data_IF_330204249922
#
_entry.id   IF_330204249922
#
_cell.length_a   1.000
_cell.length_b   1.000
_cell.length_c   1.000
_cell.angle_alpha   90.00
_cell.angle_beta   90.00
_cell.angle_gamma   90.00
#
_symmetry.space_group_name_H-M   'P 1'
#
loop_
_entity.id
_entity.type
_entity.pdbx_description
1 polymer ?
#
# COMPACT_ATOMS: atom_id res chain seq x y z
N UNK A 1 -23.46 -16.65 -10.07
CA UNK A 1 -23.16 -17.71 -10.58
C UNK A 1 -23.30 -18.66 -10.79
N UNK A 2 -24.07 -19.69 -10.33
CA UNK A 2 -24.42 -20.80 -10.37
C UNK A 2 -25.38 -21.14 -11.62
N UNK A 3 -26.18 -20.04 -11.62
CA UNK A 3 -27.14 -19.78 -13.34
C UNK A 3 -26.25 -19.68 -14.33
N UNK A 4 -25.23 -18.96 -14.31
CA UNK A 4 -24.20 -18.48 -15.16
C UNK A 4 -23.44 -20.30 -15.48
N UNK A 5 -22.89 -21.04 -14.31
CA UNK A 5 -22.39 -21.67 -14.27
C UNK A 5 -23.38 -23.31 -15.16
N UNK A 6 -24.57 -23.11 -14.87
CA UNK A 6 -25.24 -24.03 -15.27
C UNK A 6 -26.05 -24.13 -16.73
N UNK A 7 -25.74 -22.59 -17.32
CA UNK A 7 -26.12 -22.35 -18.57
C UNK A 7 -25.15 -22.36 -19.77
N UNK A 8 -23.97 -22.19 -19.35
CA UNK A 8 -22.72 -22.01 -20.13
C UNK A 8 -21.91 -23.54 -21.24
N UNK A 9 -21.63 -23.65 -22.07
CA UNK A 9 -21.22 -24.38 -22.82
C UNK A 9 -19.79 -25.01 -22.29
N UNK A 10 -19.45 -26.14 -22.21
CA UNK A 10 -18.78 -26.80 -21.45
C UNK A 10 -17.09 -26.83 -22.84
N UNK A 11 -17.64 -26.89 -24.00
CA UNK A 11 -17.25 -26.70 -25.32
C UNK A 11 -15.84 -25.08 -25.41
N UNK A 12 -14.67 -25.83 -25.89
CA UNK A 12 -13.81 -24.56 -25.73
C UNK A 12 -14.16 -23.58 -26.45
N UNK A 13 -14.02 -22.17 -26.27
CA UNK A 13 -14.64 -21.38 -27.53
C UNK A 13 -13.56 -21.02 -28.87
N UNK A 14 -12.87 -21.72 -28.90
CA UNK A 14 -11.35 -21.84 -30.04
C UNK A 14 -11.04 -20.47 -30.31
N UNK A 15 -11.28 -19.49 -29.46
CA UNK A 15 -10.66 -18.24 -29.70
C UNK A 15 -9.20 -18.25 -29.89
N UNK A 16 -8.53 -17.61 -30.52
CA UNK A 16 -7.48 -17.33 -30.73
C UNK A 16 -6.84 -16.15 -29.79
N UNK A 17 -6.18 -16.48 -28.94
CA UNK A 17 -5.73 -14.92 -28.14
C UNK A 17 -4.35 -14.55 -28.32
N UNK A 18 -3.69 -13.67 -28.60
CA UNK A 18 -2.34 -13.12 -28.98
C UNK A 18 -2.04 -12.49 -27.11
N UNK A 19 -0.69 -12.70 -26.94
CA UNK A 19 0.10 -11.78 -25.60
C UNK A 19 -0.03 -10.62 -25.58
N UNK A 20 -0.12 -10.04 -26.40
CA UNK A 20 -0.40 -8.54 -26.33
C UNK A 20 -2.11 -8.20 -26.63
N UNK A 21 -2.92 -8.99 -26.65
CA UNK A 21 -4.09 -8.60 -26.87
C UNK A 21 -4.37 -8.29 -25.28
N UNK A 22 -5.41 -6.94 -25.04
CA UNK A 22 -6.09 -6.81 -23.99
C UNK A 22 -6.64 -7.14 -23.05
N UNK A 23 -6.10 -7.83 -21.79
CA UNK A 23 -6.43 -8.67 -21.21
C UNK A 23 -7.69 -8.44 -19.99
N UNK A 24 -7.21 -6.96 -19.18
CA UNK A 24 -7.43 -6.37 -18.00
C UNK A 24 -7.78 -5.29 -17.92
N UNK A 25 -8.81 -3.99 -17.17
CA UNK A 25 -8.82 -2.56 -17.06
C UNK A 25 -9.06 -2.70 -15.45
N UNK A 26 -7.89 -2.27 -14.70
CA UNK A 26 -8.14 -2.23 -13.27
C UNK A 26 -8.20 -0.29 -13.26
N UNK A 27 -9.10 0.20 -12.15
CA UNK A 27 -9.39 1.50 -12.15
C UNK A 27 -9.08 1.86 -10.81
N UNK A 28 -8.41 2.46 -10.64
CA UNK A 28 -7.82 3.52 -9.85
C UNK A 28 -8.42 4.84 -9.78
N UNK A 29 -8.18 5.11 -7.87
CA UNK A 29 -9.42 6.62 -7.23
C UNK A 29 -8.82 7.44 -7.82
N UNK A 30 -7.63 7.53 -8.82
CA UNK A 30 -7.46 8.79 -9.64
C UNK A 30 -7.05 10.05 -8.58
N UNK A 31 -6.06 11.01 -8.69
CA UNK A 31 -5.74 11.83 -8.14
C UNK A 31 -6.09 12.78 -8.28
N UNK A 32 -7.02 13.22 -9.57
CA UNK A 32 -7.87 14.29 -9.63
C UNK A 32 -9.58 13.77 -9.52
N UNK A 33 -9.54 12.74 -8.39
CA UNK A 33 -11.03 12.63 -8.77
C UNK A 33 -12.13 12.08 -9.43
N UNK A 34 -11.21 11.43 -10.99
CA UNK A 34 -11.93 10.76 -11.56
C UNK A 34 -11.05 9.60 -11.57
N UNK A 35 -11.71 8.39 -11.40
CA UNK A 35 -10.95 7.12 -11.88
C UNK A 35 -10.38 6.67 -13.38
N UNK A 36 -9.46 6.77 -13.42
CA UNK A 36 -8.48 5.80 -14.63
C UNK A 36 -8.65 4.36 -14.45
N UNK A 37 -8.45 3.79 -15.61
CA UNK A 37 -8.56 2.34 -16.24
C UNK A 37 -6.89 2.24 -16.59
N UNK A 38 -6.24 1.27 -15.55
CA UNK A 38 -5.16 0.98 -16.15
C UNK A 38 -5.13 -0.06 -17.17
N UNK A 39 -4.93 -0.45 -18.18
CA UNK A 39 -5.26 -1.00 -19.05
C UNK A 39 -3.78 -1.98 -19.18
N UNK A 40 -3.82 -3.29 -19.25
CA UNK A 40 -2.56 -4.59 -19.31
C UNK A 40 -3.52 -5.20 -20.23
N UNK A 41 -2.28 -5.98 -20.72
CA UNK A 41 -2.11 -7.33 -22.30
C UNK A 41 -1.76 -8.14 -21.23
N UNK A 42 -2.31 -9.54 -21.81
CA UNK A 42 -1.79 -10.97 -21.66
C UNK A 42 -0.26 -10.77 -21.01
N UNK A 43 0.35 -10.61 -21.79
CA UNK A 43 2.17 -10.72 -21.56
C UNK A 43 2.17 -9.78 -20.44
N UNK A 44 1.70 -8.57 -19.95
CA UNK A 44 1.73 -8.49 -18.56
C UNK A 44 1.35 -8.93 -17.34
N UNK A 45 0.26 -9.82 -17.52
CA UNK A 45 -0.35 -10.66 -16.49
C UNK A 45 0.80 -11.94 -16.59
N UNK A 46 1.36 -12.54 -17.27
CA UNK A 46 1.91 -13.63 -17.15
C UNK A 46 3.18 -13.19 -16.82
N UNK A 47 4.08 -12.36 -16.92
CA UNK A 47 4.99 -12.23 -16.21
C UNK A 47 4.80 -11.56 -14.94
N UNK A 48 3.88 -10.71 -14.42
CA UNK A 48 3.73 -10.84 -13.06
C UNK A 48 2.92 -11.74 -12.04
N UNK A 49 2.44 -12.60 -12.78
CA UNK A 49 1.91 -13.95 -12.30
C UNK A 49 3.20 -14.58 -11.72
N UNK A 50 4.25 -14.75 -12.85
CA UNK A 50 5.49 -15.65 -12.71
C UNK A 50 6.14 -14.83 -11.50
N UNK A 51 6.38 -13.72 -11.95
CA UNK A 51 7.77 -12.86 -10.94
C UNK A 51 6.73 -13.02 -9.04
N UNK A 52 5.61 -12.50 -8.92
CA UNK A 52 5.01 -13.05 -7.47
C UNK A 52 5.41 -14.58 -7.46
N UNK A 53 4.36 -15.36 -7.64
CA UNK A 53 4.32 -16.74 -7.75
C UNK A 53 6.06 -17.42 -7.00
N UNK A 54 6.86 -16.58 -8.05
CA UNK A 54 8.38 -17.02 -7.66
C UNK A 54 8.75 -16.07 -6.45
N UNK A 55 8.45 -14.98 -6.02
CA UNK A 55 8.51 -13.98 -5.21
C UNK A 55 8.08 -14.23 -3.60
N UNK A 56 7.23 -14.50 -3.87
CA UNK A 56 6.32 -15.35 -2.84
C UNK A 56 6.75 -16.88 -2.29
N UNK A 57 7.27 -17.19 -2.82
CA UNK A 57 7.25 -18.98 -2.85
C UNK A 57 5.73 -19.53 -3.13
N UNK A 58 5.36 -19.40 -3.41
CA UNK A 58 3.64 -19.80 -4.30
C UNK A 58 3.37 -21.40 -4.80
N UNK A 59 2.82 -22.12 -4.67
CA UNK A 59 3.16 -23.44 -5.25
C UNK A 59 1.55 -24.24 -5.17
N UNK A 60 1.52 -25.29 -5.77
CA UNK A 60 0.42 -25.94 -6.04
C UNK A 60 -0.60 -26.51 -4.58
N UNK A 61 0.43 -26.35 -3.83
CA UNK A 61 -0.82 -26.96 -2.19
C UNK A 61 -0.90 -25.67 -1.53
N UNK A 62 -0.64 -25.09 -1.80
CA UNK A 62 -1.28 -23.55 -1.12
C UNK A 62 -2.21 -23.58 -1.21
N UNK A 63 -2.95 -22.92 0.19
CA UNK A 63 -4.46 -22.38 0.56
C UNK A 63 -4.28 -20.82 0.65
N UNK A 64 -4.97 -20.32 -0.28
CA UNK A 64 -4.88 -18.78 -0.16
C UNK A 64 -5.73 -18.14 -0.03
N UNK A 65 -6.08 -17.29 1.56
CA UNK A 65 -7.23 -16.62 1.83
C UNK A 65 -7.41 -15.49 1.38
N UNK A 66 -8.40 -14.89 0.30
CA UNK A 66 -8.93 -13.67 0.03
C UNK A 66 -9.81 -13.00 1.02
N UNK A 67 -9.50 -11.86 1.61
CA UNK A 67 -10.55 -11.45 2.28
C UNK A 67 -10.31 -9.73 2.13
N UNK A 68 -8.95 -9.54 1.45
CA UNK A 68 -8.80 -7.95 0.60
C UNK A 68 -9.99 -7.66 -0.61
N UNK A 69 -10.61 -6.62 -1.06
CA UNK A 69 -11.23 -7.05 -2.20
C UNK A 69 -10.66 -7.33 -3.97
N UNK A 70 -11.01 -8.47 -4.24
CA UNK A 70 -10.79 -8.98 -5.35
C UNK A 70 -10.62 -8.03 -6.58
N UNK A 71 -11.25 -7.11 -6.53
CA UNK A 71 -11.25 -5.85 -7.49
C UNK A 71 -9.48 -5.29 -7.77
N UNK A 72 -9.67 -5.00 -6.03
CA UNK A 72 -8.42 -3.93 -6.22
C UNK A 72 -6.96 -5.36 -7.03
N UNK A 73 -6.28 -4.30 -7.45
CA UNK A 73 -4.78 -4.99 -8.01
C UNK A 73 -4.01 -5.53 -7.09
N UNK A 74 -3.75 -5.25 -5.83
CA UNK A 74 -3.17 -6.58 -4.66
C UNK A 74 -3.59 -7.59 -4.24
N UNK A 75 -4.88 -7.75 -4.35
CA UNK A 75 -5.33 -8.49 -3.94
C UNK A 75 -5.71 -9.61 -5.59
N UNK A 76 -6.53 -9.21 -6.59
CA UNK A 76 -6.15 -9.72 -8.16
C UNK A 76 -5.17 -10.09 -8.47
N UNK A 77 -3.76 -9.16 -8.86
CA UNK A 77 -2.81 -9.92 -9.42
C UNK A 77 -1.40 -10.80 -8.64
N UNK A 78 -1.73 -10.27 -7.07
CA UNK A 78 -0.15 -10.84 -6.71
C UNK A 78 -0.86 -12.02 -5.65
N UNK A 79 -1.94 -12.30 -5.76
CA UNK A 79 -2.75 -13.75 -4.95
C UNK A 79 -3.52 -14.40 -5.90
N UNK A 80 -4.42 -13.68 -6.15
CA UNK A 80 -5.50 -14.46 -7.13
C UNK A 80 -5.47 -15.02 -8.98
N UNK A 81 -4.84 -14.21 -9.37
CA UNK A 81 -3.97 -14.89 -10.74
C UNK A 81 -2.88 -16.07 -10.47
N UNK A 82 -1.99 -15.49 -9.68
CA UNK A 82 -0.65 -16.46 -9.49
C UNK A 82 -1.58 -17.65 -8.63
N UNK A 83 -2.59 -17.49 -7.81
CA UNK A 83 -2.69 -19.12 -7.50
C UNK A 83 -3.44 -19.89 -8.32
N UNK A 84 -4.06 -18.96 -9.64
CA UNK A 84 -5.14 -19.37 -10.51
C UNK A 84 -3.71 -20.10 -11.21
N UNK A 85 -3.03 -20.25 -11.64
CA UNK A 85 -2.27 -20.09 -12.14
C UNK A 85 -1.21 -21.25 -11.93
N UNK A 86 -1.20 -21.56 -10.66
CA UNK A 86 -0.82 -22.74 -10.12
C UNK A 86 -1.29 -23.34 -9.52
N UNK A 87 -2.67 -23.21 -9.91
CA UNK A 87 -3.70 -24.47 -9.42
C UNK A 87 -3.78 -24.54 -7.63
N UNK A 88 -3.73 -23.39 -7.38
CA UNK A 88 -3.99 -23.32 -5.35
C UNK A 88 -5.34 -23.60 -5.22
N UNK A 89 -5.49 -23.51 -3.88
CA UNK A 89 -7.07 -23.40 -3.52
C UNK A 89 -7.12 -22.14 -2.86
N UNK A 90 -8.29 -21.48 -3.33
CA UNK A 90 -8.13 -19.99 -2.91
C UNK A 90 -10.24 -20.42 -1.85
N UNK A 91 -9.93 -19.76 -0.67
CA UNK A 91 -11.24 -19.40 -0.06
C UNK A 91 -11.24 -18.01 0.05
N UNK A 92 -12.51 -17.71 -0.59
CA UNK A 92 -12.97 -16.03 -0.33
C UNK A 92 -13.86 -16.33 0.41
N UNK A 93 -13.68 -14.57 1.23
CA UNK A 93 -14.56 -13.94 2.38
C UNK A 93 -15.03 -12.87 1.28
N UNK A 94 -16.59 -12.85 1.37
CA UNK A 94 -17.04 -12.06 0.66
C UNK A 94 -16.59 -10.56 1.41
N UNK A 95 -16.97 -10.16 2.77
CA UNK A 95 -16.65 -9.23 3.54
C UNK A 95 -15.13 -9.33 4.68
N UNK A 96 -14.02 -8.42 4.66
CA UNK A 96 -13.64 -8.77 5.66
C UNK A 96 -13.83 -8.48 6.95
N UNK A 97 -13.88 -9.84 7.88
CA UNK A 97 -14.53 -9.73 9.39
C UNK A 97 -13.34 -10.42 10.38
N UNK A 98 -12.39 -9.40 11.37
CA UNK A 98 -11.25 -10.39 11.58
C UNK A 98 -11.72 -11.41 12.46
N UNK A 99 -12.54 -12.33 13.33
CA UNK A 99 -13.28 -13.07 13.63
C UNK A 99 -12.92 -14.43 13.18
N UNK A 100 -14.00 -13.99 11.87
CA UNK A 100 -13.97 -15.00 10.73
C UNK A 100 -12.72 -15.41 9.90
N UNK A 101 -11.80 -14.34 9.63
CA UNK A 101 -10.24 -14.64 9.15
C UNK A 101 -9.59 -15.51 9.95
N UNK A 102 -9.76 -14.95 11.23
CA UNK A 102 -8.70 -16.10 12.04
C UNK A 102 -9.27 -17.65 12.13
N UNK A 103 -10.91 -17.44 12.19
CA UNK A 103 -11.30 -18.89 12.09
C UNK A 103 -11.04 -19.97 11.28
N UNK A 104 -10.79 -18.96 9.87
CA UNK A 104 -11.08 -19.42 8.47
C UNK A 104 -9.27 -20.19 8.43
N UNK A 105 -8.37 -19.25 8.88
CA UNK A 105 -6.76 -19.43 8.88
C UNK A 105 -6.85 -21.14 9.70
N UNK A 106 -7.40 -20.97 10.62
CA UNK A 106 -7.19 -22.58 11.48
C UNK A 106 -7.64 -23.49 10.84
N UNK A 107 -9.16 -23.09 10.67
CA UNK A 107 -9.99 -24.42 9.97
C UNK A 107 -9.92 -24.58 8.72
N UNK A 108 -9.68 -23.66 7.75
CA UNK A 108 -9.04 -23.62 5.77
C UNK A 108 -7.56 -24.35 6.04
N UNK A 109 -6.65 -24.24 7.00
CA UNK A 109 -5.34 -24.46 7.24
C UNK A 109 -4.86 -23.46 5.86
N UNK A 110 -4.96 -22.26 5.92
CA UNK A 110 -4.55 -21.56 5.17
C UNK A 110 -2.79 -21.27 4.92
N UNK A 111 -2.23 -21.23 3.70
CA UNK A 111 -1.03 -21.01 3.72
C UNK A 111 -0.29 -19.41 3.29
N UNK A 112 -0.91 -18.96 2.83
CA UNK A 112 -0.80 -17.68 2.27
C UNK A 112 -2.47 -16.90 2.61
N UNK A 113 -1.33 -15.77 3.13
CA UNK A 113 -2.97 -14.33 3.47
C UNK A 113 -2.00 -13.15 3.09
N UNK A 114 -2.66 -12.14 2.60
CA UNK A 114 -2.91 -10.63 1.90
C UNK A 114 -3.38 -9.57 2.88
N UNK A 115 -3.00 -8.82 3.81
CA UNK A 115 -3.96 -8.00 3.88
C UNK A 115 -3.34 -6.59 3.60
N UNK A 116 -4.32 -4.97 4.12
CA UNK A 116 -3.89 -4.42 4.28
C UNK A 116 -3.11 -3.91 5.54
N UNK A 117 -2.42 -3.01 6.15
CA UNK A 117 -2.02 -2.88 7.75
C UNK A 117 -2.94 -2.49 8.30
N UNK A 118 -4.20 -2.07 8.08
CA UNK A 118 -5.49 -1.36 9.32
C UNK A 118 -6.38 -2.81 9.00
N UNK A 119 -6.02 -4.04 8.26
CA UNK A 119 -6.73 -5.42 8.97
C UNK A 119 -5.77 -6.09 9.70
N UNK A 120 -4.78 -5.92 9.52
CA UNK A 120 -3.80 -6.70 10.60
C UNK A 120 -4.26 -6.22 11.77
N UNK A 121 -4.27 -4.68 12.15
CA UNK A 121 -4.63 -3.86 13.05
C UNK A 121 -5.67 -4.39 13.90
N UNK A 122 -6.71 -4.79 13.18
CA UNK A 122 -7.98 -5.19 13.25
C UNK A 122 -8.22 -6.56 14.16
N UNK A 123 -7.39 -7.52 13.32
CA UNK A 123 -7.32 -9.00 13.86
C UNK A 123 -6.50 -8.96 15.39
N UNK A 124 -5.58 -8.00 15.23
CA UNK A 124 -4.61 -8.07 16.73
C UNK A 124 -4.98 -7.37 17.68
N UNK A 125 -6.43 -7.01 17.35
CA UNK A 125 -7.51 -6.32 18.29
C UNK A 125 -8.55 -7.32 19.03
N UNK A 126 -8.70 -8.58 18.71
CA UNK A 126 -9.88 -9.39 18.80
C UNK A 126 -8.80 -9.88 20.23
N UNK A 127 -10.11 -10.15 21.04
CA UNK A 127 -10.00 -10.67 22.11
C UNK A 127 -9.42 -12.13 22.44
N UNK A 128 -8.37 -12.93 23.00
CA UNK A 128 -7.88 -13.94 22.89
C UNK A 128 -7.70 -14.28 21.44
N UNK A 129 -6.93 -13.38 20.73
CA UNK A 129 -6.01 -13.67 19.48
C UNK A 129 -4.72 -14.76 19.86
N UNK A 130 -4.42 -15.07 20.78
CA UNK A 130 -3.76 -16.24 20.96
C UNK A 130 -4.23 -17.57 20.87
N UNK A 131 -5.60 -17.91 20.80
CA UNK A 131 -6.29 -19.21 21.01
C UNK A 131 -5.97 -19.64 19.67
N UNK A 132 -6.25 -18.65 18.55
CA UNK A 132 -6.32 -19.18 16.97
C UNK A 132 -4.92 -20.24 16.65
N UNK A 133 -5.08 -21.50 15.99
CA UNK A 133 -3.79 -21.79 15.58
C UNK A 133 -3.75 -20.81 13.94
N UNK A 134 -2.40 -20.04 14.02
CA UNK A 134 -2.06 -19.52 12.90
C UNK A 134 -1.02 -20.51 11.82
N UNK A 135 -0.02 -21.29 12.92
CA UNK A 135 0.33 -21.89 12.39
C UNK A 135 0.78 -22.74 10.89
N UNK A 136 -0.15 -23.52 9.99
CA UNK A 136 -0.31 -23.14 9.01
C UNK A 136 -0.12 -21.85 7.48
N UNK A 137 -0.04 -21.02 8.31
CA UNK A 137 0.30 -19.76 7.33
C UNK A 137 1.90 -19.78 7.40
N UNK A 138 2.28 -20.33 5.92
CA UNK A 138 3.63 -19.91 6.00
C UNK A 138 4.25 -18.44 5.56
N UNK A 139 3.63 -17.53 5.25
CA UNK A 139 3.68 -16.27 4.65
C UNK A 139 2.19 -15.33 4.79
N UNK A 140 2.81 -14.38 5.50
CA UNK A 140 1.62 -13.05 5.38
C UNK A 140 2.21 -11.67 4.14
N UNK A 141 1.43 -11.68 3.29
CA UNK A 141 1.67 -10.09 2.72
C UNK A 141 1.22 -9.02 3.47
N UNK A 142 2.03 -8.17 3.65
CA UNK A 142 0.82 -6.59 3.47
C UNK A 142 1.69 -5.85 2.48
N UNK A 143 0.74 -4.50 2.67
CA UNK A 143 1.15 -3.45 1.58
C UNK A 143 -0.15 -2.64 1.20
N UNK A 144 -0.83 -2.17 0.06
CA UNK A 144 -1.29 -0.91 -0.50
C UNK A 144 -1.41 -0.04 0.66
N UNK A 145 -1.05 -0.05 1.73
CA UNK A 145 -0.66 1.11 2.37
C UNK A 145 0.29 1.24 3.35
N UNK A 146 1.70 2.63 3.70
CA UNK A 146 2.64 2.43 4.76
C UNK A 146 2.05 1.70 5.93
N UNK A 147 3.01 1.43 6.59
CA UNK A 147 2.81 0.97 7.37
C UNK A 147 4.36 1.48 8.63
N UNK A 148 4.70 1.81 9.69
CA UNK A 148 5.42 2.30 10.60
C UNK A 148 6.30 1.30 11.02
N UNK A 149 7.56 1.15 11.27
CA UNK A 149 8.38 0.20 11.48
C UNK A 149 7.96 -0.29 13.14
N UNK A 150 7.33 0.01 13.88
CA UNK A 150 7.65 -0.07 14.95
C UNK A 150 5.79 -0.93 14.88
N UNK A 151 4.61 -0.75 14.07
CA UNK A 151 4.02 -1.62 13.69
C UNK A 151 4.15 -2.80 13.12
N UNK A 152 5.15 -2.83 12.33
CA UNK A 152 5.33 -3.76 11.81
C UNK A 152 5.89 -4.91 13.24
N UNK A 153 6.80 -4.00 13.64
CA UNK A 153 7.27 -5.19 15.16
C UNK A 153 6.47 -6.12 16.00
N UNK A 154 5.35 -4.98 16.21
CA UNK A 154 4.39 -5.28 16.89
C UNK A 154 3.34 -6.61 16.49
N UNK A 155 3.28 -6.17 14.95
CA UNK A 155 2.44 -7.24 13.95
C UNK A 155 3.62 -8.85 14.00
N UNK A 156 5.09 -8.86 13.82
CA UNK A 156 5.50 -9.84 14.33
C UNK A 156 5.74 -10.34 15.43
N UNK A 157 5.63 -9.95 16.24
CA UNK A 157 5.59 -9.98 17.62
C UNK A 157 4.17 -11.02 17.65
N UNK A 158 3.12 -10.45 17.72
CA UNK A 158 1.85 -10.73 17.93
C UNK A 158 1.44 -12.20 17.66
N UNK A 159 1.73 -11.76 16.13
CA UNK A 159 1.58 -13.14 15.17
C UNK A 159 2.69 -14.42 15.27
N UNK A 160 4.14 -13.63 16.07
CA UNK A 160 4.89 -15.64 16.32
C UNK A 160 6.09 -15.64 15.48
N UNK A 161 5.88 -14.93 14.41
CA UNK A 161 6.15 -15.25 12.88
C UNK A 161 6.97 -13.82 12.55
N UNK A 162 8.07 -14.42 11.18
CA UNK A 162 8.87 -13.49 10.49
C UNK A 162 8.44 -14.02 9.12
N UNK A 163 7.82 -14.18 9.21
CA UNK A 163 7.08 -15.05 7.93
C UNK A 163 6.68 -13.78 7.26
N UNK A 164 6.78 -12.50 6.89
CA UNK A 164 6.23 -11.12 6.60
C UNK A 164 6.67 -10.82 5.21
N UNK A 165 6.27 -10.88 4.18
CA UNK A 165 6.35 -9.75 2.55
C UNK A 165 5.94 -8.47 3.01
N UNK A 166 6.44 -7.25 2.79
CA UNK A 166 5.76 -5.89 2.34
C UNK A 166 5.97 -5.86 0.52
N UNK A 167 4.64 -6.07 -0.55
CA UNK A 167 4.37 -5.51 -1.14
C UNK A 167 4.21 -4.17 -1.31
N UNK A 168 5.23 -3.62 -1.82
CA UNK A 168 5.05 -2.00 -2.06
C UNK A 168 5.20 -1.54 -3.69
N UNK A 169 3.70 -1.17 -4.89
CA UNK A 169 3.83 -0.68 -5.26
C UNK A 169 2.53 0.08 -5.89
N UNK A 170 2.36 -0.17 -7.23
CA UNK A 170 0.71 0.64 -7.28
C UNK A 170 0.30 0.12 -8.79
N UNK A 171 -0.88 0.39 -9.21
CA UNK A 171 -1.58 -0.19 -10.16
C UNK A 171 -0.58 -0.58 -11.39
N UNK A 172 -0.68 0.74 -12.01
CA UNK A 172 -0.33 1.10 -13.10
C UNK A 172 1.28 0.31 -13.31
N UNK A 173 1.87 0.16 -12.01
CA UNK A 173 3.52 -0.95 -12.68
C UNK A 173 2.99 -1.93 -12.35
N UNK A 174 1.88 -2.53 -12.41
CA UNK A 174 1.47 -4.15 -12.28
C UNK A 174 2.05 -4.46 -10.71
N UNK A 175 1.28 -4.07 -9.52
CA UNK A 175 1.03 -3.56 -8.40
C UNK A 175 2.36 -4.60 -7.12
N UNK A 176 3.58 -5.06 -8.00
CA UNK A 176 4.47 -5.71 -6.99
C UNK A 176 5.76 -5.05 -7.46
N UNK A 177 6.28 -3.77 -7.72
CA UNK A 177 7.37 -2.52 -8.00
C UNK A 177 8.55 -2.98 -7.31
N UNK A 178 8.55 -2.74 -5.75
CA UNK A 178 9.15 -3.17 -5.05
C UNK A 178 8.54 -4.09 -3.58
N UNK A 179 9.87 -4.66 -3.33
CA UNK A 179 9.05 -5.87 -1.93
C UNK A 179 10.28 -5.73 -1.08
N UNK A 180 9.65 -5.76 0.22
CA UNK A 180 10.89 -6.60 1.83
C UNK A 180 10.54 -7.99 1.86
N UNK A 181 11.30 -8.57 1.69
CA UNK A 181 11.55 -9.94 2.03
C UNK A 181 11.56 -10.41 3.39
N UNK A 182 11.23 -11.54 4.25
CA UNK A 182 10.87 -11.96 5.17
C UNK A 182 12.38 -11.94 6.45
N UNK A 183 13.64 -11.94 5.53
CA UNK A 183 14.72 -12.15 6.05
C UNK A 183 14.91 -10.76 6.51
N UNK A 184 14.68 -9.62 5.95
CA UNK A 184 14.98 -8.30 6.21
C UNK A 184 13.85 -7.41 6.88
N UNK A 185 12.76 -7.59 7.08
CA UNK A 185 11.59 -6.96 7.55
C UNK A 185 11.80 -6.27 8.92
N UNK A 186 12.64 -7.22 10.04
CA UNK A 186 13.01 -6.34 11.21
C UNK A 186 14.25 -5.25 11.13
N UNK A 187 15.46 -5.68 10.14
CA UNK A 187 16.51 -4.92 10.00
C UNK A 187 15.80 -3.63 9.24
N UNK A 188 14.85 -3.75 8.25
CA UNK A 188 14.54 -2.62 7.24
C UNK A 188 13.13 -2.68 7.58
N UNK A 189 12.46 -2.56 9.01
CA UNK A 189 10.81 -2.11 8.94
C UNK A 189 10.56 -0.82 8.72
N UNK A 190 9.60 -1.06 7.90
CA UNK A 190 9.02 0.38 7.70
C UNK A 190 9.44 0.73 6.30
N UNK A 191 10.50 0.26 5.32
CA UNK A 191 11.26 0.30 3.90
C UNK A 191 9.85 -0.44 3.05
N UNK A 192 9.52 -0.22 1.83
CA UNK A 192 9.29 -0.76 0.84
C UNK A 192 9.77 -2.06 0.70
N UNK A 193 11.08 -1.86 0.51
CA UNK A 193 12.12 -3.08 -0.02
C UNK A 193 13.23 -2.77 -1.09
N UNK A 194 13.17 -3.66 -1.74
CA UNK A 194 14.41 -3.62 -3.31
C UNK A 194 13.13 -4.13 -4.83
N UNK A 195 13.69 -3.81 -5.95
CA UNK A 195 13.26 -3.70 -6.94
C UNK A 195 13.07 -5.50 -6.69
N UNK A 196 12.05 -5.93 -7.36
CA UNK A 196 11.40 -7.43 -7.98
C UNK A 196 12.29 -8.11 -9.57
N UNK A 197 12.77 -9.25 -9.51
CA UNK A 197 12.59 -9.64 -10.78
C UNK A 197 11.55 -9.19 -12.28
N UNK A 198 12.01 -8.58 -13.34
CA UNK A 198 11.53 -8.43 -14.38
C UNK A 198 11.14 -6.93 -14.45
N UNK A 199 11.43 -5.97 -12.88
CA UNK A 199 11.51 -4.68 -12.97
C UNK A 199 12.45 -3.94 -12.92
N UNK A 200 12.69 -2.57 -13.15
CA UNK A 200 13.64 -1.32 -12.83
C UNK A 200 13.15 -0.47 -12.28
N UNK A 201 13.72 -0.12 -11.25
CA UNK A 201 13.62 1.02 -10.59
C UNK A 201 14.47 2.22 -10.36
N UNK A 202 14.18 3.47 -10.32
CA UNK A 202 14.71 4.64 -9.96
C UNK A 202 14.90 5.57 -8.86
N UNK A 203 15.10 6.73 -8.72
CA UNK A 203 14.67 7.94 -8.09
C UNK A 203 15.17 8.63 -8.39
N UNK A 204 13.76 10.01 -9.37
CA UNK A 204 14.43 10.60 -9.90
C UNK A 204 14.64 12.25 -9.60
N UNK A 205 14.91 13.39 -9.84
CA UNK A 205 15.21 14.85 -9.55
C UNK A 205 13.71 15.24 -10.36
N UNK A 206 13.59 16.37 -10.19
CA UNK A 206 12.39 17.33 -11.54
C UNK A 206 12.79 17.33 -12.47
N UNK A 207 13.83 17.07 -13.18
CA UNK A 207 14.47 17.44 -14.10
C UNK A 207 14.57 15.87 -14.84
N UNK A 208 14.69 14.87 -14.34
CA UNK A 208 14.24 13.51 -15.00
C UNK A 208 15.80 12.88 -14.95
N UNK A 209 16.58 12.97 -13.96
CA UNK A 209 18.10 12.59 -13.56
C UNK A 209 17.38 12.25 -12.92
N UNK A 210 18.78 10.81 -12.83
CA UNK A 210 18.38 9.44 -11.73
C UNK A 210 19.50 10.01 -10.55
N UNK A 211 18.39 9.81 -9.33
CA UNK A 211 19.62 10.09 -8.06
C UNK A 211 20.26 9.02 -7.62
N UNK A 212 21.49 8.74 -7.17
CA UNK A 212 22.07 8.03 -7.08
C UNK A 212 22.81 8.01 -5.46
N UNK A 213 22.23 9.45 -5.09
CA UNK A 213 23.19 9.48 -3.33
C UNK A 213 22.09 8.85 -2.61
N UNK A 214 22.92 8.17 -1.39
CA UNK A 214 21.70 7.51 -0.92
C UNK A 214 21.24 8.85 0.16
N UNK A 215 19.83 8.53 0.72
CA UNK A 215 18.84 9.36 1.59
C UNK A 215 18.68 10.94 0.97
N UNK A 216 18.61 10.88 -0.69
CA UNK A 216 18.28 12.29 -1.33
C UNK A 216 16.52 11.89 -1.66
N UNK A 217 15.95 12.56 -1.44
CA UNK A 217 14.53 12.24 -2.13
C UNK A 217 14.11 12.61 -3.23
N UNK A 218 13.49 12.02 -4.25
CA UNK A 218 13.15 11.79 -5.43
C UNK A 218 11.99 11.31 -5.87
N UNK A 219 11.10 11.33 -6.85
CA UNK A 219 9.86 10.56 -7.32
C UNK A 219 10.46 9.34 -8.04
N UNK A 220 9.73 8.19 -7.10
CA UNK A 220 9.89 6.70 -7.29
C UNK A 220 9.66 6.50 -8.98
N UNK A 221 10.18 6.13 -9.72
CA UNK A 221 9.37 5.97 -11.34
C UNK A 221 10.21 4.35 -11.13
N UNK A 222 8.96 3.19 -12.12
CA UNK A 222 9.09 1.98 -12.30
C UNK A 222 9.53 1.46 -13.91
N UNK A 223 9.94 0.56 -14.15
CA UNK A 223 9.80 0.11 -15.34
C UNK A 223 9.86 -1.00 -15.51
N UNK A 224 9.14 -1.80 -16.18
CA UNK A 224 9.35 -3.15 -16.94
C UNK A 224 8.24 -3.78 -17.59
N UNK A 225 8.04 -5.27 -17.97
CA UNK A 225 7.17 -5.89 -18.44
C UNK A 225 5.68 -6.28 -17.65
N UNK A 226 5.58 -5.87 -16.37
CA UNK A 226 4.32 -6.06 -15.20
C UNK A 226 3.53 -4.32 -15.30
N UNK A 227 4.03 -3.49 -16.12
CA UNK A 227 3.64 -2.35 -16.17
C UNK A 227 2.49 -2.46 -17.17
N UNK A 228 1.91 -1.32 -16.47
CA UNK A 228 0.15 -1.05 -17.98
C UNK A 228 1.06 -0.92 -18.86
N UNK A 229 0.06 -1.48 -20.13
CA UNK A 229 0.03 -0.31 -21.74
C UNK A 229 -0.03 0.72 -21.36
N UNK A 230 -1.25 1.35 -20.82
CA UNK A 230 -2.03 2.88 -20.99
C UNK A 230 -3.16 2.94 -19.88
N UNK A 231 -3.70 4.06 -19.94
CA UNK A 231 -4.98 4.24 -19.31
C UNK A 231 -5.67 4.25 -20.39
N UNK A 232 -6.60 3.38 -20.00
CA UNK A 232 -7.81 3.28 -21.38
C UNK A 232 -8.50 4.41 -21.50
N UNK A 233 -8.41 4.47 -22.96
CA UNK A 233 -9.11 5.85 -23.78
C UNK A 233 -8.63 6.96 -22.55
N UNK A 234 -7.32 7.31 -22.29
CA UNK A 234 -7.03 8.39 -21.56
C UNK A 234 -5.40 8.55 -22.03
N UNK A 235 -5.14 9.12 -23.41
CA UNK A 235 -3.86 9.16 -23.80
C UNK A 235 -3.19 10.43 -23.45
N UNK A 236 -3.84 11.38 -22.68
CA UNK A 236 -3.05 12.40 -22.11
C UNK A 236 -2.39 11.93 -20.54
N UNK A 237 -3.26 11.53 -20.09
CA UNK A 237 -2.85 11.12 -18.57
C UNK A 237 -1.55 9.89 -19.01
N UNK A 238 -2.10 8.86 -19.79
CA UNK A 238 -0.90 7.95 -20.05
C UNK A 238 0.29 8.53 -20.22
N UNK A 239 0.58 9.45 -21.50
CA UNK A 239 1.50 10.43 -21.50
C UNK A 239 2.59 11.20 -20.29
N UNK A 240 1.30 11.59 -19.24
CA UNK A 240 2.13 12.08 -18.16
C UNK A 240 2.83 11.20 -17.31
N UNK A 241 2.09 10.06 -17.41
CA UNK A 241 2.20 8.71 -16.01
C UNK A 241 3.54 8.13 -16.61
N UNK A 242 3.31 8.03 -18.30
CA UNK A 242 4.89 6.81 -18.55
C UNK A 242 5.69 7.65 -19.49
N UNK A 243 6.90 7.72 -19.41
CA UNK A 243 7.70 8.38 -20.02
C UNK A 243 8.81 7.84 -20.25
N UNK A 244 9.40 7.98 -21.44
CA UNK A 244 10.08 6.56 -21.80
C UNK A 244 10.29 5.10 -21.63
N UNK A 245 9.25 4.86 -21.09
CA UNK A 245 8.69 3.78 -20.94
C UNK A 245 9.10 3.75 -19.23
N UNK A 246 8.83 4.77 -18.40
CA UNK A 246 9.12 4.55 -17.16
C UNK A 246 7.94 4.92 -16.72
N UNK A 247 7.10 4.27 -15.53
CA UNK A 247 5.81 4.25 -15.31
C UNK A 247 6.32 5.50 -13.95
N UNK A 248 5.54 7.02 -13.88
CA UNK A 248 5.80 7.58 -12.44
C UNK A 248 4.73 7.50 -12.04
N UNK A 249 5.14 6.79 -10.19
CA UNK A 249 4.29 6.72 -8.92
C UNK A 249 3.48 7.95 -8.71
N UNK A 250 4.26 8.98 -8.35
CA UNK A 250 3.87 10.35 -7.65
C UNK A 250 4.04 9.77 -6.51
N UNK A 251 4.89 9.05 -6.03
CA UNK A 251 5.02 9.04 -4.74
C UNK A 251 6.98 9.45 -4.32
N UNK A 252 7.48 10.12 -3.38
CA UNK A 252 8.41 9.99 -3.05
C UNK A 252 8.83 9.21 -2.55
N UNK A 253 10.29 9.53 -2.49
CA UNK A 253 10.85 7.79 -1.85
C UNK A 253 13.34 8.45 -1.87
N UNK A 254 13.76 7.59 -0.76
CA UNK A 254 14.70 7.55 -1.00
C UNK A 254 15.12 5.98 -0.86
N UNK A 255 16.20 6.05 -1.54
CA UNK A 255 17.11 4.53 -1.74
C UNK A 255 18.74 4.93 -0.43
N UNK A 256 18.48 3.81 0.32
CA UNK A 256 19.81 4.01 1.28
C UNK A 256 21.36 3.01 0.46
N UNK A 257 21.63 2.95 1.23
CA UNK A 257 23.32 2.89 0.37
C UNK A 257 23.52 1.11 0.27
N UNK A 258 22.40 0.21 1.18
CA UNK A 258 22.22 -0.84 0.06
C UNK A 258 21.24 -1.18 -0.08
N UNK A 259 20.59 -0.50 -1.05
CA UNK A 259 19.23 -0.32 -2.27
C UNK A 259 18.22 -0.57 -1.51
N UNK A 260 17.62 -0.28 -0.62
CA UNK A 260 16.81 -0.50 -0.06
C UNK A 260 15.84 0.97 -0.24
N UNK A 261 14.61 0.95 -0.70
CA UNK A 261 13.47 1.93 -0.96
C UNK A 261 12.71 2.33 0.01
N UNK A 262 12.43 3.60 0.42
CA UNK A 262 11.37 3.70 1.64
C UNK A 262 10.54 5.00 0.80
N UNK A 263 9.45 4.97 0.87
CA UNK A 263 8.43 5.77 0.19
C UNK A 263 8.11 6.83 1.64
N UNK A 264 8.38 8.29 1.16
CA UNK A 264 9.07 9.42 2.20
C UNK A 264 7.31 9.96 2.66
N UNK A 265 6.43 10.18 1.25
CA UNK A 265 5.38 10.98 1.06
C UNK A 265 4.80 10.80 -0.70
N UNK A 266 3.43 11.21 -0.64
CA UNK A 266 2.92 11.39 -1.85
C UNK A 266 3.85 12.99 -3.02
N UNK A 267 4.07 13.43 -3.89
CA UNK A 267 4.26 14.36 -4.32
C UNK A 267 3.24 15.38 -4.07
N UNK A 268 2.13 14.99 -4.05
CA UNK A 268 0.48 16.04 -3.74
C UNK A 268 0.63 16.10 -2.56
N UNK A 269 0.62 15.24 -1.61
CA UNK A 269 0.31 15.46 -0.28
C UNK A 269 1.62 15.98 0.33
N UNK A 270 2.91 16.54 0.16
CA UNK A 270 3.80 16.94 0.77
C UNK A 270 3.73 18.35 0.77
N UNK A 271 3.85 19.20 2.23
CA UNK A 271 3.59 20.13 2.75
C UNK A 271 4.48 21.38 2.57
N UNK A 272 4.60 22.14 1.45
CA UNK A 272 5.64 23.14 1.56
C UNK A 272 5.01 24.58 2.36
N UNK A 273 6.22 24.90 3.83
CA UNK A 273 5.64 25.64 4.77
C UNK A 273 6.97 26.45 4.95
N UNK A 274 6.75 27.83 4.44
CA UNK A 274 7.75 28.33 4.32
C UNK A 274 9.11 28.60 3.52
N UNK A 275 9.03 27.32 2.39
CA UNK A 275 9.80 27.34 1.41
C UNK A 275 10.55 25.90 2.30
N UNK A 276 9.90 25.29 3.06
CA UNK A 276 10.70 23.77 3.90
C UNK A 276 9.80 22.67 3.01
N UNK A 277 10.62 21.78 2.97
CA UNK A 277 9.51 20.45 2.30
C UNK A 277 9.20 20.10 3.74
N UNK A 278 7.82 19.21 4.46
CA UNK A 278 7.41 18.67 5.38
C UNK A 278 6.78 17.48 4.35
N UNK A 279 7.60 16.22 4.38
CA UNK A 279 6.73 14.55 4.32
C UNK A 279 6.13 14.68 5.09
N UNK A 280 4.43 14.63 4.79
CA UNK A 280 3.62 13.78 5.51
C UNK A 280 3.66 12.70 7.10
N UNK A 281 4.37 11.62 5.93
CA UNK A 281 4.77 10.33 6.55
C UNK A 281 5.94 10.61 7.74
N UNK A 282 6.71 11.47 7.86
CA UNK A 282 7.67 11.44 8.78
C UNK A 282 6.97 12.40 9.75
N UNK A 283 6.47 12.78 9.94
CA UNK A 283 5.25 13.60 11.11
C UNK A 283 4.28 12.39 11.45
N UNK A 284 4.05 11.65 10.45
CA UNK A 284 3.06 10.39 11.30
C UNK A 284 3.77 9.84 12.05
N UNK A 285 4.59 8.74 11.57
CA UNK A 285 5.61 8.13 11.98
C UNK A 285 6.10 8.68 13.53
N UNK A 286 6.08 9.78 13.33
CA UNK A 286 6.88 10.14 14.95
C UNK A 286 5.25 10.37 15.74
N UNK A 287 4.24 10.41 14.89
CA UNK A 287 3.49 10.59 16.55
C UNK A 287 3.03 9.38 16.70
N UNK A 288 2.86 8.27 15.95
CA UNK A 288 2.20 7.02 15.44
C UNK A 288 3.69 6.28 17.35
N UNK A 289 4.75 6.92 17.62
CA UNK A 289 5.61 6.61 18.83
C UNK A 289 4.82 7.39 20.39
N UNK A 290 3.84 7.76 20.04
CA UNK A 290 2.83 8.16 21.21
C UNK A 290 1.78 7.51 21.80
N UNK A 291 1.69 6.80 22.77
CA UNK A 291 1.23 5.65 23.48
C UNK A 291 -0.38 6.03 23.22
N UNK A 292 -0.69 7.10 23.27
CA UNK A 292 -2.44 7.95 23.59
C UNK A 292 -2.79 7.75 21.80
N UNK A 293 -1.77 7.81 20.82
CA UNK A 293 -2.37 7.46 19.80
C UNK A 293 -2.87 6.53 18.83
N UNK A 294 -3.83 6.59 18.12
CA UNK A 294 -4.94 5.04 17.47
C UNK A 294 -4.55 5.37 16.28
N UNK A 295 -4.49 6.57 15.76
CA UNK A 295 -4.12 6.82 14.25
C UNK A 295 -3.98 8.46 13.87
N UNK A 296 -3.24 8.98 13.06
CA UNK A 296 -2.77 9.71 12.46
C UNK A 296 -2.92 10.18 11.26
N UNK A 297 -3.01 11.36 10.47
CA UNK A 297 -3.18 12.01 9.36
C UNK A 297 -2.63 13.35 9.32
N UNK A 298 -1.29 13.71 8.94
CA UNK A 298 -1.16 15.15 8.65
C UNK A 298 -1.25 15.58 6.99
N UNK A 299 -1.60 17.22 7.27
CA UNK A 299 -2.05 17.86 6.20
C UNK A 299 -1.68 18.91 6.41
N UNK A 300 -1.10 19.38 4.74
CA UNK A 300 -1.05 20.79 4.46
C UNK A 300 -2.37 21.53 4.47
N UNK A 301 -2.08 22.71 5.47
CA UNK A 301 -3.79 23.58 5.26
C UNK A 301 -3.47 25.29 4.83
N UNK A 302 -3.78 26.02 3.95
CA UNK A 302 -3.32 27.25 3.77
C UNK A 302 -2.99 27.73 4.88
N UNK A 303 -2.20 28.98 4.93
CA UNK A 303 -1.15 30.07 5.76
C UNK A 303 -0.80 30.93 5.36
N UNK A 304 -1.62 32.15 5.87
CA UNK A 304 -0.97 33.35 5.18
C UNK A 304 0.56 33.59 5.15
N UNK A 305 1.14 33.86 6.09
CA UNK A 305 2.85 34.18 6.09
C UNK A 305 3.47 32.94 5.23
N UNK A 306 3.13 31.56 5.21
CA UNK A 306 4.09 30.34 5.03
C UNK A 306 3.58 29.67 3.47
N UNK A 307 2.75 29.94 3.48
CA UNK A 307 1.76 29.37 2.33
C UNK A 307 0.91 27.92 2.53
N UNK A 308 1.68 27.15 3.32
CA UNK A 308 0.94 26.45 3.84
C UNK A 308 1.50 26.05 5.70
N UNK A 309 0.75 25.88 6.01
CA UNK A 309 0.87 24.86 7.76
C UNK A 309 0.72 23.27 7.83
N UNK A 310 1.60 22.85 8.93
CA UNK A 310 1.36 21.14 9.04
C UNK A 310 -0.12 21.36 10.19
N UNK A 311 -1.01 20.61 9.37
CA UNK A 311 -2.18 20.34 10.70
C UNK A 311 -1.99 18.33 10.61
N UNK A 312 -2.07 18.35 12.39
CA UNK A 312 -2.03 17.02 12.33
C UNK A 312 -3.32 16.70 12.99
N UNK A 313 -4.79 15.36 11.96
CA UNK A 313 -5.12 14.81 12.52
C UNK A 313 -5.40 13.52 13.17
N UNK A 314 -6.07 13.21 14.39
CA UNK A 314 -5.24 12.33 14.97
C UNK A 314 -6.84 12.01 15.88
N UNK A 315 -6.91 10.73 15.65
CA UNK A 315 -7.81 9.57 16.49
C UNK A 315 -7.18 9.15 17.63
N UNK A 316 -7.48 9.63 18.91
CA UNK A 316 -6.87 8.69 20.32
C UNK A 316 -7.44 7.27 20.57
N UNK A 317 -7.00 6.65 21.36
CA UNK A 317 -7.19 5.42 22.36
C UNK A 317 -8.48 5.68 22.89
N UNK A 318 -9.45 4.69 23.13
CA UNK A 318 -10.05 5.34 23.97
C UNK A 318 -10.04 5.25 25.26
N UNK A 319 -10.38 6.92 25.92
CA UNK A 319 -10.61 7.44 27.26
C UNK A 319 -8.89 8.24 27.41
N UNK A 320 -8.46 8.28 25.98
CA UNK A 320 -7.46 8.99 25.81
C UNK A 320 -8.03 10.52 26.20
N UNK A 321 -6.99 11.73 26.33
CA UNK A 321 -6.98 13.15 25.73
C UNK A 321 -5.56 13.40 24.97
N UNK A 322 -5.69 14.56 24.23
CA UNK A 322 -4.36 15.41 23.96
C UNK A 322 -4.42 16.53 23.92
N UNK A 323 -3.73 17.84 24.13
CA UNK A 323 -3.61 18.74 23.71
C UNK A 323 -2.63 19.28 22.52
N UNK A 324 -2.99 20.53 22.17
CA UNK A 324 -1.64 20.67 20.77
C UNK A 324 -0.59 20.97 21.59
N UNK A 325 -0.58 21.51 22.65
CA UNK A 325 0.45 21.99 23.46
C UNK A 325 1.50 20.72 23.56
N UNK A 326 0.56 19.57 24.34
CA UNK A 326 1.88 17.96 24.57
C UNK A 326 2.27 17.11 23.68
N UNK A 327 1.26 17.60 22.32
CA UNK A 327 1.81 17.07 21.21
C UNK A 327 3.01 17.80 20.34
N UNK A 328 3.03 18.89 20.75
CA UNK A 328 4.21 19.66 20.00
C UNK A 328 5.41 19.72 20.95
N UNK A 329 5.39 19.42 22.27
CA UNK A 329 6.26 18.83 23.23
C UNK A 329 6.97 17.56 23.12
N UNK A 330 6.24 16.94 22.67
CA UNK A 330 6.32 15.44 22.37
C UNK A 330 6.70 15.82 20.96
N UNK A 331 6.75 15.60 20.03
CA UNK A 331 7.64 16.39 18.69
C UNK A 331 8.81 17.01 18.97
N UNK A 332 9.11 17.30 19.64
CA UNK A 332 10.45 18.48 19.75
C UNK A 332 11.79 17.69 19.92
N UNK A 333 11.45 16.65 20.09
CA UNK A 333 12.83 15.53 20.37
C UNK A 333 13.22 14.63 19.09
N UNK A 334 11.88 14.57 18.51
CA UNK A 334 11.97 13.83 17.04
C UNK A 334 11.91 13.92 15.55
N UNK A 335 11.16 15.51 15.54
CA UNK A 335 11.28 16.10 14.48
C UNK A 335 11.85 17.57 14.24
N UNK A 336 12.21 18.07 13.08
CA UNK A 336 12.58 19.74 13.19
C UNK A 336 11.28 20.52 13.41
N UNK A 337 11.68 21.49 13.50
CA UNK A 337 10.57 22.36 14.63
C UNK A 337 9.45 23.01 13.38
N UNK A 338 10.03 23.19 12.43
CA UNK A 338 9.06 23.23 11.12
C UNK A 338 8.42 22.38 10.65
N UNK A 339 8.62 20.87 10.91
CA UNK A 339 7.69 19.89 10.52
C UNK A 339 6.70 19.55 11.90
N UNK A 340 7.10 20.49 12.78
CA UNK A 340 5.79 20.12 14.47
C UNK A 340 4.37 20.91 13.86
N UNK A 341 3.42 20.19 13.87
CA UNK A 341 2.10 20.38 13.55
C UNK A 341 1.59 22.04 14.43
N UNK A 342 1.11 22.69 13.89
CA UNK A 342 0.88 23.93 14.51
C UNK A 342 -1.17 23.98 14.50
N UNK A 343 -1.59 23.15 13.81
CA UNK A 343 -2.61 22.96 14.09
C UNK A 343 -3.79 21.34 14.65
N UNK A 344 -4.21 20.95 15.50
CA UNK A 344 -4.35 19.79 15.52
C UNK A 344 -5.90 19.82 15.85
N UNK A 345 -6.85 18.71 15.23
CA UNK A 345 -7.80 18.27 15.22
C UNK A 345 -8.01 16.52 15.56
N UNK A 346 -8.75 16.54 16.66
CA UNK A 346 -9.16 14.98 17.06
C UNK A 346 -10.39 14.17 16.58
N UNK A 347 -10.75 13.24 16.06
CA UNK A 347 -11.63 12.74 15.71
C UNK A 347 -11.76 11.19 15.95
N UNK A 348 -12.88 10.76 15.91
CA UNK A 348 -13.17 9.27 15.75
C UNK A 348 -12.43 8.24 15.05
N UNK A 349 -12.55 8.51 14.00
CA UNK A 349 -11.96 7.73 12.74
C UNK A 349 -11.17 8.36 11.91
N UNK A 350 -10.35 7.99 11.13
CA UNK A 350 -9.91 8.51 9.83
C UNK A 350 -10.74 8.16 8.68
N UNK A 351 -11.06 9.22 7.53
CA UNK A 351 -11.46 8.68 6.22
C UNK A 351 -11.28 7.76 5.70
N UNK A 352 -11.15 6.97 5.00
CA UNK A 352 -10.48 5.52 4.10
C UNK A 352 -11.43 5.09 3.07
N UNK A 353 -10.90 5.00 2.13
CA UNK A 353 -11.35 4.11 0.79
C UNK A 353 -11.67 2.98 1.22
N UNK A 354 -12.26 1.73 0.27
CA UNK A 354 -12.77 0.69 0.48
C UNK A 354 -11.06 -0.60 0.33
N UNK A 355 -10.32 0.00 -0.11
CA UNK A 355 -9.03 -0.73 0.35
C UNK A 355 -8.02 -0.40 1.59
N UNK A 356 -8.51 0.38 2.52
CA UNK A 356 -8.39 1.02 3.63
C UNK A 356 -7.33 2.36 3.49
N UNK A 357 -6.98 3.14 2.60
CA UNK A 357 -6.38 4.12 2.56
C UNK A 357 -6.98 5.35 3.16
N UNK A 358 -6.10 6.13 3.78
CA UNK A 358 -7.08 7.59 4.22
C UNK A 358 -7.32 8.54 2.96
N UNK A 359 -7.92 9.18 3.03
CA UNK A 359 -8.51 10.48 2.51
C UNK A 359 -8.07 11.66 2.57
N UNK A 360 -6.91 11.77 2.78
CA UNK A 360 -6.36 13.02 3.24
C UNK A 360 -6.80 14.68 2.72
N UNK A 361 -7.44 14.37 1.05
CA UNK A 361 -8.25 15.26 0.64
C UNK A 361 -9.89 15.49 0.95
N UNK A 362 -10.35 14.68 1.57
CA UNK A 362 -11.16 15.22 2.52
C UNK A 362 -10.93 15.55 3.76
N UNK A 363 -10.31 15.19 4.56
CA UNK A 363 -9.55 15.95 5.78
C UNK A 363 -8.98 17.99 5.29
N UNK A 364 -8.52 17.81 4.29
CA UNK A 364 -8.52 19.52 3.57
C UNK A 364 -9.67 19.78 3.13
N UNK A 365 -10.81 18.57 2.39
CA UNK A 365 -11.61 19.63 1.97
C UNK A 365 -12.78 20.26 3.30
N UNK A 366 -12.92 19.78 4.55
CA UNK A 366 -13.42 19.50 5.92
C UNK A 366 -12.95 20.45 6.58
N UNK A 367 -11.07 20.81 6.34
CA UNK A 367 -10.81 22.28 7.04
C UNK A 367 -11.08 23.73 6.61
N UNK A 368 -11.15 23.17 5.16
CA UNK A 368 -12.04 24.30 4.36
C UNK A 368 -13.29 25.10 3.97
N UNK A 369 -14.30 24.18 4.68
CA UNK A 369 -15.30 24.32 5.20
C UNK A 369 -15.92 24.30 5.85
N UNK A 370 -14.48 24.66 7.21
CA UNK A 370 -14.88 25.23 8.45
C UNK A 370 -14.27 26.58 8.43
N UNK A 371 -13.88 27.17 7.68
CA UNK A 371 -13.21 28.49 7.68
C UNK A 371 -14.27 29.23 6.80
#
# INVERSE_FOLDING_TARGET
>A
LEEILQSGSTEEPGVAVDEFDESEIIYTSGTTGRPKGALFVHHNQIILTTTVASLIGLNSKDRILHAAPLFHSAELNLYLNPGTYLGCTHVVLRDFNPPVVLDLIQKEKITQFFGAPVMYKFMMMIPDFDKYDLSSVRYYGYGAAPMAAEEVKQMMEQFKTNSFFCLCGFTEAGPGGIALLPEDQIRKAGAGGKYVVNMENRIVDEQENTITEPGVVGELVIKGEMAMKEYYKNPEETKKTIKDGWVHSGDLAIMDDEGYITLVDRKKDMIITGGENVYSKEVEDAIYENPKVQEAAIIGVPHPDWGETVKAVIALKQGEEMTLEELREFLKSRIADYKIPRIMETIDVLPRNVSGKVLKYQLREQHMGKS
#
